data_IF_991652769934
#
_entry.id   IF_991652769934
#
_cell.length_a   1.000
_cell.length_b   1.000
_cell.length_c   1.000
_cell.angle_alpha   90.00
_cell.angle_beta   90.00
_cell.angle_gamma   90.00
#
_symmetry.space_group_name_H-M   'P 1'
#
loop_
_entity.id
_entity.type
_entity.pdbx_description
1 polymer ?
#
# COMPACT_ATOMS: atom_id res chain seq x y z
N UNK A 1 17.25 -32.57 0.48
CA UNK A 1 17.45 -33.50 -0.30
C UNK A 1 16.70 -32.36 -1.82
N UNK A 2 17.10 -32.62 -2.87
CA UNK A 2 15.95 -32.38 -4.20
C UNK A 2 14.70 -33.11 -4.48
N UNK A 3 13.65 -32.95 -4.28
CA UNK A 3 12.55 -33.38 -4.88
C UNK A 3 11.75 -32.50 -5.67
N UNK A 4 11.17 -32.98 -6.70
CA UNK A 4 10.57 -32.63 -8.11
C UNK A 4 8.47 -33.15 -7.07
N UNK A 5 8.03 -32.28 -7.44
CA UNK A 5 6.58 -32.24 -6.35
C UNK A 5 6.09 -33.63 -7.61
N UNK A 6 5.24 -34.36 -7.34
CA UNK A 6 4.17 -34.93 -8.19
C UNK A 6 3.15 -33.80 -8.47
N UNK A 7 3.44 -33.50 -9.76
CA UNK A 7 2.53 -32.77 -10.70
C UNK A 7 0.89 -33.07 -10.77
N UNK A 8 -0.20 -33.15 -10.28
CA UNK A 8 -1.39 -33.61 -10.54
C UNK A 8 -2.39 -32.75 -10.79
N UNK A 9 -3.00 -32.50 -11.88
CA UNK A 9 -4.35 -31.11 -12.06
C UNK A 9 -4.81 -31.06 -11.12
N UNK A 10 -5.13 -32.40 -10.03
CA UNK A 10 -6.38 -31.46 -9.18
C UNK A 10 -5.23 -31.53 -7.74
N UNK A 11 -4.05 -31.61 -7.76
CA UNK A 11 -3.53 -30.69 -6.55
C UNK A 11 -3.17 -29.17 -7.14
N UNK A 12 -2.79 -29.31 -8.13
CA UNK A 12 -3.03 -27.71 -8.86
C UNK A 12 -4.24 -27.27 -8.77
N UNK A 13 -5.39 -27.80 -8.59
CA UNK A 13 -6.81 -26.78 -8.60
C UNK A 13 -6.88 -26.71 -7.47
N UNK A 14 -6.75 -27.63 -6.29
CA UNK A 14 -6.99 -27.41 -4.65
C UNK A 14 -6.32 -26.20 -4.23
N UNK A 15 -4.92 -26.51 -4.66
CA UNK A 15 -3.43 -25.31 -4.24
C UNK A 15 -3.39 -23.93 -4.56
N UNK A 16 -4.10 -23.48 -5.80
CA UNK A 16 -4.22 -22.79 -6.54
C UNK A 16 -4.70 -21.03 -5.70
N UNK A 17 -5.39 -21.05 -5.30
CA UNK A 17 -6.56 -20.63 -4.12
C UNK A 17 -5.10 -20.29 -3.01
N UNK A 18 -4.39 -21.00 -2.10
CA UNK A 18 -3.68 -20.87 -1.12
C UNK A 18 -2.53 -20.55 -2.37
N UNK A 19 -1.88 -20.66 -3.25
CA UNK A 19 -1.09 -20.25 -3.93
C UNK A 19 -0.92 -18.74 -4.44
N UNK A 20 -2.18 -18.70 -4.56
CA UNK A 20 -2.00 -16.83 -5.15
C UNK A 20 -2.38 -16.04 -3.50
N UNK A 21 -2.79 -16.68 -3.04
CA UNK A 21 -2.90 -15.92 -1.73
C UNK A 21 -1.50 -15.33 -1.01
N UNK A 22 -0.91 -16.77 -0.72
CA UNK A 22 0.34 -16.38 -0.03
C UNK A 22 1.44 -15.74 -1.55
N UNK A 23 1.19 -15.61 -2.82
CA UNK A 23 1.52 -14.97 -4.07
C UNK A 23 1.79 -13.36 -3.45
N UNK A 24 0.48 -13.33 -3.34
CA UNK A 24 0.05 -11.92 -2.72
C UNK A 24 0.67 -11.36 -1.44
N UNK A 25 0.36 -11.96 -0.44
CA UNK A 25 1.12 -11.70 0.67
C UNK A 25 2.66 -11.37 0.80
N UNK A 26 3.41 -12.49 0.40
CA UNK A 26 4.62 -12.53 -0.43
C UNK A 26 5.44 -11.49 -1.19
N UNK A 27 4.60 -11.06 -1.90
CA UNK A 27 4.76 -9.51 -2.96
C UNK A 27 4.17 -8.38 -1.88
N UNK A 28 2.85 -8.15 -1.25
CA UNK A 28 3.30 -6.99 -0.31
C UNK A 28 4.07 -6.60 0.90
N UNK A 29 4.44 -8.27 1.39
CA UNK A 29 5.79 -8.04 2.76
C UNK A 29 6.54 -7.51 1.86
N UNK A 30 7.26 -8.04 0.62
CA UNK A 30 8.86 -7.68 0.15
C UNK A 30 8.62 -6.54 -0.32
N UNK A 31 7.63 -5.87 -0.70
CA UNK A 31 7.67 -4.71 -1.26
C UNK A 31 7.37 -3.48 -0.11
N UNK A 32 6.98 -3.84 1.17
CA UNK A 32 7.47 -2.71 2.23
C UNK A 32 8.12 -3.00 2.99
N UNK A 33 9.23 -3.84 2.55
CA UNK A 33 10.68 -4.21 3.23
C UNK A 33 11.37 -3.31 2.62
N UNK A 34 11.06 -3.31 1.15
CA UNK A 34 12.04 -2.58 0.17
C UNK A 34 11.56 -0.70 0.69
N UNK A 35 10.61 -0.47 0.57
CA UNK A 35 10.03 0.72 0.83
C UNK A 35 10.74 1.25 1.87
N UNK A 36 10.69 0.58 3.23
CA UNK A 36 10.77 0.76 4.64
C UNK A 36 12.37 0.77 4.81
N UNK A 37 13.03 -0.06 3.38
CA UNK A 37 14.66 0.21 3.53
C UNK A 37 14.76 1.22 2.75
N UNK A 38 14.21 1.60 1.61
CA UNK A 38 14.99 2.59 0.81
C UNK A 38 14.52 4.16 1.61
N UNK A 39 13.44 4.33 2.75
CA UNK A 39 13.29 5.64 3.18
C UNK A 39 14.46 5.51 4.62
N UNK A 40 14.80 4.65 4.78
CA UNK A 40 16.29 4.71 5.79
C UNK A 40 17.50 4.64 5.36
N UNK A 41 17.77 4.47 3.97
CA UNK A 41 19.37 4.58 3.40
C UNK A 41 19.21 5.80 2.33
N UNK A 42 17.88 6.23 2.49
CA UNK A 42 17.65 7.52 1.24
C UNK A 42 18.02 6.95 -0.54
N UNK A 43 17.35 5.70 -0.85
CA UNK A 43 17.53 4.65 -1.89
C UNK A 43 16.52 4.69 -2.83
N UNK A 44 16.62 3.86 -3.67
CA UNK A 44 15.16 3.67 -4.63
C UNK A 44 15.08 2.23 -5.44
N UNK A 45 14.19 1.28 -4.72
CA UNK A 45 14.26 -0.22 -5.33
C UNK A 45 13.87 -0.44 -6.59
N UNK A 46 13.98 -1.32 -7.33
CA UNK A 46 13.35 -1.72 -8.47
C UNK A 46 12.48 -3.02 -8.40
N UNK A 47 10.91 -2.52 -8.17
CA UNK A 47 9.74 -2.99 -7.31
C UNK A 47 10.06 -4.62 -8.23
N UNK A 48 9.86 -4.46 -9.28
CA UNK A 48 9.51 -5.60 -10.76
C UNK A 48 10.90 -6.58 -10.26
N UNK A 49 12.04 -6.15 -10.32
CA UNK A 49 13.20 -7.21 -10.20
C UNK A 49 12.81 -7.73 -8.83
N UNK A 50 12.20 -7.14 -7.43
CA UNK A 50 12.18 -7.78 -5.98
C UNK A 50 11.32 -8.86 -5.97
N UNK A 51 10.50 -8.69 -6.92
CA UNK A 51 9.09 -9.71 -7.34
C UNK A 51 9.78 -11.19 -7.75
N UNK A 52 9.99 -10.37 -9.28
CA UNK A 52 10.93 -11.76 -10.02
C UNK A 52 11.83 -12.33 -8.78
N UNK A 53 12.57 -11.76 -7.90
CA UNK A 53 13.79 -12.70 -7.35
C UNK A 53 13.05 -13.28 -6.10
N UNK A 54 11.94 -12.87 -5.47
CA UNK A 54 11.30 -13.01 -4.58
C UNK A 54 10.41 -14.52 -4.84
N UNK A 55 9.81 -14.64 -6.20
CA UNK A 55 9.31 -15.63 -7.15
C UNK A 55 10.61 -16.77 -6.93
N UNK A 56 11.66 -16.26 -7.74
CA UNK A 56 12.61 -17.19 -8.23
C UNK A 56 13.57 -17.67 -6.76
N UNK A 57 13.14 -17.33 -5.71
CA UNK A 57 13.50 -17.78 -4.25
C UNK A 57 12.78 -18.71 -3.45
N UNK A 58 11.79 -18.44 -4.11
CA UNK A 58 10.61 -19.41 -3.55
C UNK A 58 10.25 -20.71 -4.34
N UNK A 59 10.82 -20.83 -5.90
CA UNK A 59 10.52 -21.79 -6.61
C UNK A 59 12.06 -22.94 -6.09
N UNK A 60 12.91 -22.12 -5.84
CA UNK A 60 14.05 -22.58 -5.68
C UNK A 60 13.93 -23.54 -4.19
N UNK A 61 13.29 -22.83 -3.44
CA UNK A 61 13.27 -22.92 -1.99
C UNK A 61 11.89 -24.81 -2.46
N UNK A 62 11.07 -24.38 -3.02
CA UNK A 62 10.06 -25.61 -2.95
C UNK A 62 10.46 -26.73 -3.68
N UNK A 63 12.05 -26.27 -4.57
CA UNK A 63 12.57 -27.71 -5.19
C UNK A 63 13.17 -28.72 -4.01
N UNK A 64 13.53 -27.69 -3.12
CA UNK A 64 14.82 -28.40 -1.62
C UNK A 64 13.65 -28.83 -0.77
N UNK A 65 12.36 -29.15 -1.02
CA UNK A 65 11.40 -29.21 0.36
C UNK A 65 11.16 -27.72 0.81
N UNK A 66 11.71 -26.57 1.06
CA UNK A 66 10.87 -25.61 2.06
C UNK A 66 9.73 -25.05 1.15
N UNK A 67 9.94 -24.48 2.75
CA UNK A 67 8.35 -23.27 2.39
C UNK A 67 8.34 -22.14 1.76
N UNK A 68 7.30 -21.62 1.56
CA UNK A 68 7.28 -20.41 0.64
C UNK A 68 7.85 -19.00 1.72
N UNK A 69 8.77 -18.29 1.46
CA UNK A 69 9.38 -17.12 2.44
C UNK A 69 9.04 -15.50 1.53
N UNK A 70 9.30 -14.65 2.46
CA UNK A 70 9.15 -13.92 2.03
C UNK A 70 10.11 -12.60 2.98
N UNK A 71 10.18 -11.21 2.23
CA UNK A 71 11.00 -9.99 3.29
C UNK A 71 10.42 -10.26 4.13
N UNK A 72 11.20 -9.89 5.46
CA UNK A 72 10.43 -9.42 6.75
C UNK A 72 11.29 -7.70 7.14
N UNK A 73 10.03 -7.17 7.30
CA UNK A 73 10.44 -5.66 7.42
C UNK A 73 11.50 -5.03 8.46
N UNK A 74 11.12 -5.67 9.44
CA UNK A 74 12.23 -5.86 11.26
C UNK A 74 13.35 -6.55 10.51
N UNK A 75 13.54 -7.23 10.16
CA UNK A 75 15.00 -7.85 9.86
C UNK A 75 15.85 -6.55 9.05
N UNK A 76 15.02 -6.35 7.98
CA UNK A 76 15.88 -5.64 7.04
C UNK A 76 16.03 -4.35 7.58
N UNK A 77 14.91 -3.41 8.52
CA UNK A 77 15.42 -2.62 9.14
C UNK A 77 16.60 -3.08 10.28
N UNK A 78 16.34 -3.90 10.89
CA UNK A 78 17.83 -3.93 11.85
C UNK A 78 19.12 -4.10 11.25
N UNK A 79 18.92 -5.05 10.22
CA UNK A 79 20.26 -5.05 8.75
C UNK A 79 20.88 -4.16 8.85
N UNK A 80 19.50 -3.11 8.01
CA UNK A 80 20.57 -1.54 7.87
C UNK A 80 21.02 -0.73 9.34
N UNK A 81 20.02 -1.05 10.41
CA UNK A 81 20.97 -0.16 11.16
C UNK A 81 22.05 -0.65 12.10
N UNK A 82 22.52 -1.73 11.64
CA UNK A 82 23.98 -2.78 11.57
C UNK A 82 24.93 -1.73 10.60
N UNK A 83 24.74 -1.50 9.96
CA UNK A 83 24.98 -1.27 8.53
C UNK A 83 25.01 -2.17 7.25
N UNK A 84 24.25 -2.68 7.17
CA UNK A 84 24.12 -4.00 6.01
C UNK A 84 23.73 -2.76 4.94
N UNK A 85 24.27 -2.72 3.49
CA UNK A 85 24.08 -1.94 2.70
C UNK A 85 23.81 -2.42 1.63
N UNK A 86 24.48 -3.78 1.53
CA UNK A 86 24.39 -4.70 0.30
C UNK A 86 23.86 -6.06 0.04
N UNK A 87 23.71 -6.81 -0.83
CA UNK A 87 22.69 -8.47 -0.68
C UNK A 87 23.86 -8.92 0.06
N UNK A 88 25.09 -8.77 -0.05
CA UNK A 88 25.94 -9.62 0.77
C UNK A 88 26.00 -9.92 2.59
N UNK A 89 25.16 -8.78 2.82
CA UNK A 89 24.70 -9.10 4.23
C UNK A 89 23.43 -10.22 4.41
N UNK A 90 22.68 -10.63 2.96
CA UNK A 90 21.69 -11.83 3.35
C UNK A 90 22.45 -12.76 2.64
N UNK A 91 23.38 -13.08 1.97
CA UNK A 91 24.56 -13.92 1.79
C UNK A 91 25.06 -14.86 2.42
N UNK A 92 25.76 -13.71 3.46
CA UNK A 92 26.40 -14.25 4.82
C UNK A 92 25.60 -14.47 5.93
N UNK A 93 24.62 -14.18 6.27
CA UNK A 93 22.93 -14.57 6.90
C UNK A 93 23.05 -16.07 6.43
N UNK A 94 22.50 -15.96 5.07
CA UNK A 94 22.33 -17.82 4.82
C UNK A 94 22.91 -18.26 4.79
N UNK A 95 24.24 -18.23 4.69
CA UNK A 95 25.54 -18.99 5.05
C UNK A 95 25.94 -19.41 6.48
N UNK A 96 25.64 -18.63 7.23
CA UNK A 96 25.43 -18.73 8.45
C UNK A 96 24.53 -19.45 9.56
N UNK A 97 23.20 -19.52 8.51
CA UNK A 97 22.56 -20.30 9.00
C UNK A 97 22.31 -22.16 8.82
N UNK A 98 22.91 -22.21 7.62
CA UNK A 98 23.93 -23.49 7.02
C UNK A 98 24.66 -23.93 8.12
N UNK A 99 25.28 -23.06 8.46
CA UNK A 99 26.66 -23.71 9.47
C UNK A 99 25.84 -23.89 10.75
N UNK A 100 24.96 -22.86 11.32
CA UNK A 100 24.27 -23.46 12.25
C UNK A 100 23.26 -24.50 12.13
N UNK A 101 22.77 -24.76 10.94
CA UNK A 101 21.63 -25.80 11.25
C UNK A 101 22.64 -27.30 11.06
N UNK A 102 23.89 -27.71 10.36
CA UNK A 102 24.53 -28.73 10.09
C UNK A 102 25.80 -28.64 11.20
N UNK A 103 26.22 -27.38 11.90
CA UNK A 103 27.00 -28.07 12.97
C UNK A 103 26.86 -28.04 14.44
N UNK A 104 25.63 -26.32 14.67
CA UNK A 104 24.98 -26.28 15.61
C UNK A 104 23.87 -26.97 16.22
N UNK A 105 23.28 -27.78 15.01
CA UNK A 105 21.44 -27.87 15.63
C UNK A 105 21.74 -28.81 17.12
N UNK A 106 22.49 -29.82 17.22
CA UNK A 106 22.76 -30.85 19.07
C UNK A 106 22.85 -29.46 19.93
N UNK A 107 23.40 -28.42 19.63
CA UNK A 107 23.43 -27.02 20.60
C UNK A 107 22.49 -26.21 20.95
N UNK A 108 21.49 -26.07 19.31
CA UNK A 108 20.30 -25.63 19.46
C UNK A 108 19.40 -26.14 20.01
N UNK A 109 19.14 -27.44 20.36
CA UNK A 109 18.35 -28.34 21.23
C UNK A 109 18.45 -28.13 22.79
N UNK A 110 19.73 -27.44 23.38
CA UNK A 110 19.73 -27.11 24.05
C UNK A 110 19.44 -26.12 24.68
N UNK A 111 18.44 -25.03 24.33
CA UNK A 111 18.20 -23.79 24.26
C UNK A 111 16.87 -24.38 24.78
N UNK A 112 16.66 -23.16 26.40
CA UNK A 112 15.62 -23.70 26.97
C UNK A 112 14.22 -23.15 26.46
N UNK A 113 13.36 -23.16 26.19
CA UNK A 113 11.75 -23.10 25.77
C UNK A 113 11.68 -21.04 26.26
N UNK A 114 11.84 -21.32 27.56
CA UNK A 114 11.60 -20.20 28.38
C UNK A 114 12.35 -18.74 27.52
N UNK A 115 13.40 -19.43 27.24
CA UNK A 115 14.68 -17.95 26.47
C UNK A 115 14.27 -17.86 25.44
N UNK A 116 13.67 -18.63 24.57
CA UNK A 116 13.06 -18.40 23.18
C UNK A 116 11.42 -17.57 23.32
N UNK A 117 10.87 -17.96 24.35
CA UNK A 117 9.58 -17.12 24.66
C UNK A 117 9.92 -15.34 24.93
N UNK A 118 11.10 -15.52 25.85
CA UNK A 118 11.31 -13.86 26.28
C UNK A 118 11.75 -13.21 25.04
N UNK A 119 12.66 -13.46 23.94
CA UNK A 119 13.28 -13.60 22.58
C UNK A 119 11.94 -12.99 22.06
N UNK A 120 10.79 -13.45 21.97
CA UNK A 120 10.12 -13.96 20.89
C UNK A 120 9.17 -12.16 21.30
N UNK A 121 8.90 -12.23 22.82
CA UNK A 121 8.13 -11.01 23.57
C UNK A 121 8.70 -10.03 23.56
N UNK A 122 10.36 -9.62 23.07
CA UNK A 122 11.02 -8.64 23.21
C UNK A 122 10.84 -7.79 21.65
N UNK A 123 11.15 -8.94 20.76
CA UNK A 123 11.03 -8.67 19.39
C UNK A 123 9.13 -8.15 18.66
N UNK A 124 7.95 -9.26 19.62
CA UNK A 124 7.12 -8.86 19.21
C UNK A 124 6.77 -7.10 20.21
N UNK A 125 7.79 -6.86 21.17
CA UNK A 125 6.62 -5.51 21.45
C UNK A 125 8.02 -4.40 20.26
N UNK A 126 9.14 -4.89 20.18
CA UNK A 126 9.65 -3.74 19.07
C UNK A 126 9.24 -3.88 17.53
N UNK A 127 8.43 -4.73 17.46
CA UNK A 127 7.71 -5.04 16.17
C UNK A 127 6.38 -4.34 15.99
N UNK A 128 5.62 -3.47 17.46
CA UNK A 128 4.72 -3.25 17.56
C UNK A 128 4.71 -1.71 16.77
N UNK A 129 5.42 -1.01 16.72
CA UNK A 129 5.93 0.28 16.79
C UNK A 129 4.97 1.11 17.68
N UNK A 130 4.54 1.07 18.49
CA UNK A 130 3.25 1.78 19.26
C UNK A 130 3.52 3.45 19.38
N UNK A 131 4.62 4.11 19.25
CA UNK A 131 4.40 5.32 19.16
C UNK A 131 3.88 5.74 17.43
N UNK A 132 4.62 4.74 16.06
CA UNK A 132 4.05 4.90 15.25
C UNK A 132 2.28 4.90 14.99
N UNK A 133 1.87 4.00 15.76
CA UNK A 133 0.66 3.89 15.92
C UNK A 133 -0.24 4.66 16.11
N UNK A 134 0.06 5.20 17.53
CA UNK A 134 -0.39 6.59 18.18
C UNK A 134 -0.55 7.84 17.32
N UNK A 135 0.91 8.31 16.35
CA UNK A 135 1.24 9.05 15.70
C UNK A 135 0.13 9.28 14.70
N UNK A 136 -0.41 7.64 13.95
CA UNK A 136 -1.10 7.75 12.73
C UNK A 136 -2.44 7.82 13.28
N UNK A 137 -3.10 7.85 14.39
CA UNK A 137 -4.34 7.86 14.99
C UNK A 137 -4.36 9.00 15.19
N UNK A 138 -3.56 10.00 15.39
CA UNK A 138 -3.94 11.54 15.54
C UNK A 138 -3.71 12.44 14.72
N UNK A 139 -2.88 11.70 13.43
CA UNK A 139 -2.74 12.14 12.38
C UNK A 139 -3.53 12.37 10.55
N UNK A 140 -3.52 10.85 10.71
CA UNK A 140 -3.98 10.22 9.80
C UNK A 140 -5.60 10.63 9.70
N UNK A 141 -6.34 10.60 8.79
CA UNK A 141 -7.45 11.43 8.01
C UNK A 141 -8.34 10.10 8.57
N UNK A 142 -9.88 10.54 8.69
CA UNK A 142 -10.56 9.21 10.02
C UNK A 142 -11.27 8.16 8.68
N UNK A 143 -11.08 8.29 7.58
CA UNK A 143 -10.95 7.11 6.71
C UNK A 143 -10.30 6.10 6.80
N UNK A 144 -9.06 6.16 7.01
CA UNK A 144 -7.49 5.52 6.87
C UNK A 144 -7.60 5.13 8.62
N UNK A 145 -7.90 6.12 9.29
CA UNK A 145 -8.65 5.45 10.87
C UNK A 145 -9.59 4.10 10.91
N UNK A 146 -10.00 4.35 10.13
CA UNK A 146 -11.01 3.03 9.73
C UNK A 146 -10.89 1.90 9.47
N UNK A 147 -10.11 1.95 8.56
CA UNK A 147 -9.03 1.07 7.60
C UNK A 147 -8.09 -0.12 8.85
N UNK A 148 -7.49 1.54 9.58
CA UNK A 148 -6.24 1.05 10.32
C UNK A 148 -7.57 -0.06 11.38
N UNK A 149 -8.31 0.24 11.77
CA UNK A 149 -9.22 -0.42 12.94
C UNK A 149 -9.79 -1.76 12.73
N UNK A 150 -10.02 -1.66 11.69
CA UNK A 150 -10.91 -2.75 10.77
C UNK A 150 -10.18 -3.77 10.23
N UNK A 151 -9.21 -3.41 9.69
CA UNK A 151 -7.63 -4.78 9.11
C UNK A 151 -7.03 -5.29 10.63
N UNK A 152 -7.06 -4.33 11.66
CA UNK A 152 -6.42 -5.08 13.29
C UNK A 152 -7.42 -5.58 13.96
N UNK A 153 -8.86 -5.22 13.89
CA UNK A 153 -10.01 -6.59 14.21
C UNK A 153 -10.08 -7.80 13.41
N UNK A 154 -10.16 -7.22 12.08
CA UNK A 154 -10.58 -8.86 11.08
C UNK A 154 -8.93 -9.83 11.09
N UNK A 155 -8.08 -9.22 11.00
CA UNK A 155 -6.83 -10.08 11.34
C UNK A 155 -6.95 -10.95 13.25
N UNK A 156 -7.06 -10.09 14.20
CA UNK A 156 -7.58 -10.92 15.12
C UNK A 156 -8.95 -11.98 15.29
N UNK A 157 -9.92 -11.40 14.32
CA UNK A 157 -11.08 -12.50 14.49
C UNK A 157 -10.93 -13.54 13.37
N UNK A 158 -10.56 -13.54 12.58
CA UNK A 158 -10.45 -14.45 11.53
C UNK A 158 -9.26 -14.61 10.87
N UNK A 159 -8.07 -14.41 9.93
CA UNK A 159 -6.99 -14.25 9.94
C UNK A 159 -6.55 -13.30 8.74
N UNK A 160 -5.26 -13.07 8.58
CA UNK A 160 -4.39 -11.98 8.40
C UNK A 160 -4.67 -11.56 7.00
N UNK A 161 -4.69 -13.06 5.99
CA UNK A 161 -5.39 -13.10 4.64
C UNK A 161 -6.83 -12.92 4.52
N UNK A 162 -8.01 -12.43 4.99
CA UNK A 162 -9.27 -11.95 5.23
C UNK A 162 -8.60 -10.84 5.49
N UNK A 163 -7.87 -10.02 6.86
CA UNK A 163 -7.91 -8.87 6.94
C UNK A 163 -7.80 -7.75 5.77
N UNK A 164 -6.38 -8.77 4.97
CA UNK A 164 -5.70 -8.13 4.12
C UNK A 164 -6.49 -7.51 2.75
N UNK A 165 -7.50 -8.64 2.24
CA UNK A 165 -8.53 -9.14 1.50
C UNK A 165 -9.51 -7.64 1.86
N UNK A 166 -10.56 -7.66 3.00
CA UNK A 166 -11.44 -7.17 3.01
C UNK A 166 -10.77 -5.18 3.12
N UNK A 167 -9.78 -5.11 4.45
CA UNK A 167 -8.94 -4.07 4.01
C UNK A 167 -8.38 -3.39 2.77
N UNK A 168 -7.85 -4.23 1.75
CA UNK A 168 -7.62 -3.59 0.71
C UNK A 168 -9.20 -2.86 -0.41
N UNK A 169 -9.91 -3.61 -0.08
CA UNK A 169 -11.23 -3.12 -0.80
C UNK A 169 -11.75 -2.20 0.19
N UNK A 170 -11.48 -2.05 1.38
CA UNK A 170 -12.54 -0.80 1.79
C UNK A 170 -11.43 0.31 1.70
N UNK A 171 -10.12 -0.07 1.96
CA UNK A 171 -9.44 1.03 1.50
C UNK A 171 -9.40 2.02 0.08
N UNK A 172 -9.51 0.94 -1.19
CA UNK A 172 -10.04 1.44 -2.07
C UNK A 172 -11.02 1.91 -2.01
N UNK A 173 -12.28 1.63 -1.81
CA UNK A 173 -13.96 1.93 -2.03
C UNK A 173 -13.38 3.68 -1.12
N UNK A 174 -13.04 3.89 0.41
CA UNK A 174 -13.01 4.91 0.88
C UNK A 174 -11.68 5.77 0.11
N UNK A 175 -10.40 5.63 -0.19
CA UNK A 175 -10.00 6.40 -1.21
C UNK A 175 -11.37 6.97 -2.81
N UNK A 176 -11.59 5.82 -3.33
CA UNK A 176 -12.67 6.67 -4.21
C UNK A 176 -13.49 7.47 -3.80
N UNK A 177 -14.27 7.43 -2.79
CA UNK A 177 -14.61 8.48 -1.89
C UNK A 177 -14.26 9.60 -2.06
N UNK A 178 -12.83 9.66 -0.56
CA UNK A 178 -12.31 10.68 -0.48
C UNK A 178 -12.19 11.15 -1.96
N UNK A 179 -11.24 11.15 -3.36
CA UNK A 179 -11.41 11.66 -4.54
C UNK A 179 -12.44 12.42 -5.37
N UNK A 180 -13.70 11.47 -4.81
CA UNK A 180 -14.89 11.93 -5.32
C UNK A 180 -15.12 13.49 -4.35
N UNK A 181 -14.75 13.41 -3.17
CA UNK A 181 -14.95 14.90 -2.29
C UNK A 181 -14.01 15.74 -2.48
N UNK A 182 -12.78 15.65 -3.58
CA UNK A 182 -11.49 16.75 -3.12
C UNK A 182 -12.50 17.47 -4.98
N UNK A 183 -13.04 17.08 -5.63
CA UNK A 183 -13.26 17.70 -6.64
C UNK A 183 -14.66 19.19 -6.11
N UNK A 184 -14.17 20.01 -6.59
CA UNK A 184 -14.72 21.41 -6.64
C UNK A 184 -15.00 21.85 -7.47
N UNK A 185 -16.44 22.31 -7.76
CA UNK A 185 -16.54 23.20 -9.04
C UNK A 185 -17.27 24.72 -8.67
N UNK A 186 -16.23 25.73 -8.68
CA UNK A 186 -16.37 27.25 -8.31
C UNK A 186 -17.04 27.77 -9.95
N UNK A 187 -18.37 27.96 -9.48
CA UNK A 187 -18.78 28.76 -10.05
C UNK A 187 -18.00 30.70 -10.45
N UNK A 188 -17.46 31.03 -11.45
CA UNK A 188 -17.30 32.42 -11.71
C UNK A 188 -18.64 32.97 -11.94
N UNK A 189 -18.97 33.90 -10.47
CA UNK A 189 -20.20 34.69 -10.47
C UNK A 189 -19.73 35.94 -10.58
N UNK A 190 -20.20 36.96 -11.32
CA UNK A 190 -19.75 38.57 -11.38
C UNK A 190 -19.04 38.93 -10.63
N UNK A 191 -17.94 39.23 -10.74
CA UNK A 191 -16.92 39.31 -9.71
C UNK A 191 -17.29 40.57 -8.89
N UNK A 192 -17.28 40.49 -7.47
CA UNK A 192 -16.78 41.67 -6.72
C UNK A 192 -15.56 41.80 -7.07
N UNK A 193 -14.93 43.60 -6.71
CA UNK A 193 -13.95 44.12 -7.35
C UNK A 193 -12.51 43.72 -6.42
N UNK A 194 -12.63 42.78 -5.06
CA UNK A 194 -11.51 42.75 -4.57
C UNK A 194 -10.87 41.25 -4.07
N UNK A 195 -10.96 40.55 -5.26
CA UNK A 195 -9.91 39.72 -5.42
C UNK A 195 -8.87 39.54 -6.64
N UNK A 196 -7.36 39.57 -6.10
CA UNK A 196 -6.91 39.70 -7.10
C UNK A 196 -5.96 39.09 -8.15
N UNK A 197 -6.57 37.97 -7.74
CA UNK A 197 -6.11 36.47 -8.70
C UNK A 197 -7.23 36.23 -10.05
N UNK A 198 -8.02 37.25 -10.22
CA UNK A 198 -8.78 37.00 -11.11
C UNK A 198 -7.99 37.32 -12.53
N UNK A 199 -8.11 36.66 -13.51
CA UNK A 199 -7.61 36.85 -15.11
C UNK A 199 -8.30 38.17 -15.29
N UNK A 200 -7.64 39.72 -15.92
CA UNK A 200 -7.92 40.70 -15.85
C UNK A 200 -8.86 40.70 -16.69
N UNK A 201 -9.16 39.59 -18.18
CA UNK A 201 -9.33 39.72 -19.10
C UNK A 201 -10.86 39.15 -18.90
N UNK A 202 -11.21 37.86 -17.51
CA UNK A 202 -12.77 37.22 -17.19
C UNK A 202 -13.31 38.68 -16.97
N UNK A 203 -13.20 39.58 -16.38
CA UNK A 203 -13.73 40.63 -15.64
C UNK A 203 -14.76 41.71 -16.50
N UNK A 204 -14.68 41.21 -18.10
CA UNK A 204 -15.51 41.72 -19.31
C UNK A 204 -16.39 40.33 -19.77
N UNK A 205 -16.64 39.77 -19.45
CA UNK A 205 -17.53 38.89 -20.11
C UNK A 205 -18.89 39.28 -19.66
N UNK A 206 -19.45 39.16 -21.18
CA UNK A 206 -21.43 39.34 -20.76
C UNK A 206 -21.52 38.44 -19.62
N UNK A 207 -22.76 39.03 -19.27
CA UNK A 207 -23.96 38.75 -18.11
C UNK A 207 -24.50 36.74 -18.94
N UNK A 208 -24.42 37.22 -20.15
CA UNK A 208 -25.42 35.86 -20.86
C UNK A 208 -24.16 34.32 -20.94
N UNK A 209 -22.80 34.92 -20.46
CA UNK A 209 -21.51 33.56 -20.62
C UNK A 209 -21.20 33.39 -18.96
N UNK A 210 -21.53 32.05 -18.91
CA UNK A 210 -21.32 31.12 -17.09
C UNK A 210 -19.66 30.79 -17.52
N UNK A 211 -19.15 31.22 -16.58
CA UNK A 211 -17.73 30.22 -16.36
C UNK A 211 -17.34 29.49 -15.00
N UNK A 212 -17.19 28.04 -15.17
CA UNK A 212 -17.05 27.15 -14.17
C UNK A 212 -15.81 26.49 -14.43
N UNK A 213 -15.17 26.64 -13.36
CA UNK A 213 -13.81 26.15 -13.30
C UNK A 213 -13.90 24.67 -12.44
N UNK A 214 -13.50 23.62 -13.64
CA UNK A 214 -13.54 22.50 -12.49
C UNK A 214 -11.93 22.03 -12.08
N UNK A 215 -12.17 22.23 -10.57
CA UNK A 215 -10.46 21.31 -10.04
C UNK A 215 -11.30 20.13 -9.59
N UNK A 216 -10.16 19.30 -9.66
CA UNK A 216 -9.65 17.82 -9.11
C UNK A 216 -10.78 16.88 -10.00
N UNK A 217 -10.39 15.63 -9.89
CA UNK A 217 -10.59 14.56 -10.85
C UNK A 217 -11.79 14.16 -11.28
N UNK A 218 -12.58 14.09 -12.14
CA UNK A 218 -14.06 13.45 -12.75
C UNK A 218 -13.81 12.22 -12.63
N UNK A 219 -14.73 11.70 -12.02
CA UNK A 219 -15.24 10.48 -11.40
C UNK A 219 -16.71 10.30 -11.64
N UNK A 220 -17.07 9.56 -11.78
CA UNK A 220 -18.35 9.25 -11.68
C UNK A 220 -19.04 9.20 -10.48
N UNK A 221 -18.57 9.46 -8.84
CA UNK A 221 -18.80 10.29 -7.59
C UNK A 221 -18.58 11.80 -7.82
N UNK A 222 -18.18 12.15 -8.66
CA UNK A 222 -18.50 14.39 -8.90
C UNK A 222 -19.82 14.26 -9.78
N UNK A 223 -20.28 13.71 -10.37
CA UNK A 223 -21.37 13.47 -10.97
C UNK A 223 -22.56 14.61 -10.49
N UNK A 224 -22.64 14.54 -9.37
CA UNK A 224 -23.63 15.06 -8.31
C UNK A 224 -22.96 16.80 -8.47
N UNK A 225 -21.94 16.83 -8.24
CA UNK A 225 -21.20 18.70 -8.51
C UNK A 225 -21.53 18.93 -9.88
N UNK A 226 -21.79 18.26 -10.79
CA UNK A 226 -21.94 19.17 -12.12
C UNK A 226 -23.70 19.07 -12.16
N UNK A 227 -24.09 18.55 -11.78
CA UNK A 227 -25.80 18.30 -11.49
C UNK A 227 -26.20 20.05 -10.95
N UNK A 228 -25.11 20.01 -10.15
CA UNK A 228 -25.42 21.78 -9.08
C UNK A 228 -25.05 22.49 -10.33
N UNK A 229 -24.39 22.48 -11.59
CA UNK A 229 -24.28 24.16 -12.42
C UNK A 229 -25.46 24.66 -12.50
N UNK A 230 -25.76 25.75 -12.19
CA UNK A 230 -26.73 26.37 -12.28
C UNK A 230 -26.62 27.24 -13.22
N UNK A 231 -27.51 26.61 -15.06
CA UNK A 231 -27.59 27.36 -15.67
C UNK A 231 -29.34 28.48 -15.56
N UNK A 232 -28.84 29.65 -15.69
CA UNK A 232 -29.94 30.82 -15.63
C UNK A 232 -30.68 30.82 -17.04
N UNK A 233 -31.78 31.44 -17.10
CA UNK A 233 -32.73 31.20 -18.18
C UNK A 233 -32.00 32.34 -19.49
N UNK A 234 -31.58 33.11 -19.14
CA UNK A 234 -30.42 34.17 -19.78
C UNK A 234 -28.96 33.89 -20.06
N UNK A 235 -28.75 32.76 -19.93
CA UNK A 235 -27.64 31.98 -20.18
C UNK A 235 -27.19 31.53 -22.26
N UNK A 236 -26.52 32.23 -22.86
CA UNK A 236 -26.21 31.73 -23.91
C UNK A 236 -25.40 30.91 -24.37
N UNK A 237 -24.21 31.01 -23.34
CA UNK A 237 -22.96 29.93 -23.35
C UNK A 237 -22.86 29.62 -22.00
N UNK A 238 -22.09 28.36 -21.80
CA UNK A 238 -21.74 27.57 -20.86
C UNK A 238 -20.16 27.28 -21.13
N UNK A 239 -19.39 27.76 -20.26
CA UNK A 239 -17.97 27.66 -20.04
C UNK A 239 -17.03 26.94 -19.34
N UNK A 240 -17.00 25.82 -19.42
CA UNK A 240 -16.37 24.56 -18.48
C UNK A 240 -14.87 24.60 -18.79
N UNK A 241 -14.03 25.43 -17.67
CA UNK A 241 -12.60 25.15 -17.56
C UNK A 241 -12.14 23.69 -16.81
N UNK A 242 -11.08 23.33 -17.68
CA UNK A 242 -11.11 22.13 -16.90
C UNK A 242 -9.36 21.80 -17.19
N UNK A 243 -8.82 22.84 -16.76
CA UNK A 243 -7.44 22.93 -16.90
C UNK A 243 -6.65 22.68 -15.48
N UNK A 244 -7.42 22.61 -14.42
CA UNK A 244 -7.18 21.43 -13.38
C UNK A 244 -7.64 20.54 -12.73
N UNK A 245 -8.23 19.11 -14.45
CA UNK A 245 -8.99 18.68 -13.59
C UNK A 245 -7.89 17.54 -14.67
N UNK A 246 -7.09 16.25 -13.27
CA UNK A 246 -5.79 15.49 -13.69
C UNK A 246 -6.80 14.58 -14.56
N UNK A 247 -7.73 14.00 -14.36
CA UNK A 247 -8.50 12.54 -15.23
C UNK A 247 -10.01 12.83 -14.94
N UNK A 248 -10.39 12.37 -16.02
CA UNK A 248 -11.66 11.93 -16.46
C UNK A 248 -12.34 10.75 -17.00
N UNK A 249 -13.44 10.32 -16.36
CA UNK A 249 -13.96 8.40 -16.70
C UNK A 249 -14.73 9.14 -17.66
N UNK A 250 -15.15 7.98 -18.08
CA UNK A 250 -16.36 8.14 -19.37
C UNK A 250 -17.79 7.96 -18.60
N UNK A 251 -17.87 7.89 -17.53
CA UNK A 251 -19.08 7.48 -16.74
C UNK A 251 -20.28 9.01 -16.94
#
# INVERSE_FOLDING_TARGET
>A
AFHLPAVNLHIIENALPNAFTIAVLAAIESLLSCVVADGMINGKHRSDMELVAQGAGNIASALFGGIPATGAIARTAANIKNGGRTPVAGMVRSITLVIVLVVLMPFAGMIPMPTIAAILFIVAYNMCQWRTFVHLIRTAPKSDIIVLFATFILTILFDLVVAIEIGMVLACLLFIKRMSEETHIDGWTYVDDDTPDVDAHLKKLPLQIRVYEITGPLFFGAADAIEHIVVKDFTTCLVLRMRSVPAIDAS
#
